data_IF_634840444108
#
_entry.id   IF_634840444108
#
_cell.length_a   1.000
_cell.length_b   1.000
_cell.length_c   1.000
_cell.angle_alpha   90.00
_cell.angle_beta   90.00
_cell.angle_gamma   90.00
#
_symmetry.space_group_name_H-M   'P 1'
#
loop_
_entity.id
_entity.type
_entity.pdbx_description
1 polymer ?
#
# COMPACT_ATOMS: atom_id res chain seq x y z
N UNK A 1 -12.23 20.05 -60.99
CA UNK A 1 -10.59 20.55 -61.08
C UNK A 1 -9.73 19.17 -62.13
N UNK A 2 -9.22 20.10 -62.89
CA UNK A 2 -8.69 19.82 -63.75
C UNK A 2 -7.79 18.47 -63.50
N UNK A 3 -7.92 17.03 -64.15
CA UNK A 3 -6.51 16.08 -63.56
C UNK A 3 -5.72 16.25 -64.08
N UNK A 4 -4.47 16.93 -63.29
CA UNK A 4 -3.02 16.62 -63.55
C UNK A 4 -2.94 15.32 -64.20
N UNK A 5 -1.77 15.29 -65.10
CA UNK A 5 -2.15 14.13 -65.89
C UNK A 5 -0.41 13.51 -65.06
N UNK A 6 -0.79 13.06 -64.05
CA UNK A 6 0.21 11.79 -63.10
C UNK A 6 0.75 10.93 -63.53
N UNK A 7 1.70 10.60 -63.74
CA UNK A 7 2.47 9.23 -64.58
C UNK A 7 3.04 8.64 -63.21
N UNK A 8 2.16 7.67 -63.03
CA UNK A 8 3.02 6.83 -62.06
C UNK A 8 4.37 5.78 -61.60
N UNK A 9 4.40 5.45 -63.61
CA UNK A 9 5.63 4.86 -63.74
C UNK A 9 6.47 5.86 -63.88
N UNK A 10 6.70 7.19 -63.31
CA UNK A 10 8.27 7.77 -63.51
C UNK A 10 8.72 8.11 -62.15
N UNK A 11 10.08 8.47 -61.87
CA UNK A 11 10.52 8.86 -60.43
C UNK A 11 9.75 10.21 -60.35
N UNK A 12 9.56 10.90 -61.20
CA UNK A 12 8.85 12.20 -60.29
C UNK A 12 7.35 11.79 -59.63
N UNK A 13 6.50 11.10 -60.74
CA UNK A 13 5.41 10.95 -60.05
C UNK A 13 5.28 9.76 -59.22
N UNK A 14 5.89 9.18 -58.31
CA UNK A 14 6.29 8.25 -57.57
C UNK A 14 7.01 9.55 -56.36
N UNK A 15 7.94 9.91 -56.66
CA UNK A 15 8.48 10.98 -55.47
C UNK A 15 6.93 11.82 -54.94
N UNK A 16 5.81 12.26 -56.35
CA UNK A 16 4.53 13.09 -55.77
C UNK A 16 3.77 11.97 -55.09
N UNK A 17 3.57 11.05 -55.02
CA UNK A 17 2.82 10.07 -54.42
C UNK A 17 3.14 9.88 -53.02
N UNK A 18 4.20 9.68 -52.78
CA UNK A 18 4.76 9.39 -51.54
C UNK A 18 4.22 10.82 -50.58
N UNK A 19 4.63 11.96 -51.02
CA UNK A 19 4.38 13.33 -50.38
C UNK A 19 2.66 13.34 -49.98
N UNK A 20 1.94 12.70 -51.41
CA UNK A 20 0.28 12.83 -51.23
C UNK A 20 -0.21 12.12 -50.31
N UNK A 21 0.62 11.07 -50.10
CA UNK A 21 0.02 9.72 -49.12
C UNK A 21 0.82 10.12 -47.33
N UNK A 22 1.87 11.11 -47.65
CA UNK A 22 2.37 11.24 -46.36
C UNK A 22 1.58 12.33 -45.97
N UNK A 23 0.99 13.76 -46.75
CA UNK A 23 0.08 14.55 -46.35
C UNK A 23 -1.17 14.37 -45.97
N UNK A 24 -1.80 12.81 -46.85
CA UNK A 24 -2.73 12.77 -46.31
C UNK A 24 -3.41 11.86 -44.84
N UNK A 25 -2.22 11.21 -44.76
CA UNK A 25 -2.23 10.49 -43.70
C UNK A 25 -1.55 11.77 -42.50
N UNK A 26 -1.28 12.67 -42.69
CA UNK A 26 -0.61 13.76 -41.71
C UNK A 26 -2.45 14.65 -41.46
N UNK A 27 -2.87 15.11 -42.43
CA UNK A 27 -4.38 15.57 -42.02
C UNK A 27 -5.17 14.60 -41.57
N UNK A 28 -5.21 13.32 -42.15
CA UNK A 28 -6.18 12.30 -41.23
C UNK A 28 -5.78 12.06 -39.95
N UNK A 29 -4.71 12.06 -39.15
CA UNK A 29 -3.84 12.28 -38.33
C UNK A 29 -4.57 13.62 -37.33
N UNK A 30 -4.22 14.72 -38.09
CA UNK A 30 -4.65 16.32 -37.48
C UNK A 30 -6.01 16.42 -36.85
N UNK A 31 -6.75 15.44 -38.11
CA UNK A 31 -8.09 15.62 -38.00
C UNK A 31 -8.74 14.47 -36.77
N UNK A 32 -8.33 13.45 -36.72
CA UNK A 32 -8.69 12.49 -35.87
C UNK A 32 -8.55 12.88 -34.08
N UNK A 33 -7.30 14.11 -34.03
CA UNK A 33 -7.52 14.52 -32.84
C UNK A 33 -8.64 15.25 -32.28
N UNK A 34 -9.19 14.44 -30.94
CA UNK A 34 -10.20 15.05 -30.39
C UNK A 34 -9.90 16.20 -29.68
N UNK A 35 -10.69 17.39 -30.19
CA UNK A 35 -10.61 18.65 -29.61
C UNK A 35 -10.47 18.56 -28.06
N UNK A 36 -9.28 19.09 -27.32
CA UNK A 36 -8.90 19.11 -26.15
C UNK A 36 -10.20 19.71 -25.07
N UNK A 37 -11.04 18.50 -24.25
CA UNK A 37 -11.98 19.33 -23.56
C UNK A 37 -11.59 19.06 -22.15
N UNK A 38 -10.58 20.08 -21.36
CA UNK A 38 -10.01 20.06 -19.61
C UNK A 38 -11.60 20.44 -18.85
N UNK A 39 -12.77 21.20 -19.58
CA UNK A 39 -13.82 21.00 -18.43
C UNK A 39 -14.15 20.02 -18.27
N UNK A 40 -14.05 18.83 -19.30
CA UNK A 40 -14.96 17.58 -19.00
C UNK A 40 -13.55 16.70 -17.76
N UNK A 41 -12.60 17.02 -18.12
CA UNK A 41 -11.21 16.46 -16.94
C UNK A 41 -11.26 17.15 -15.66
N UNK A 42 -11.91 18.26 -15.80
CA UNK A 42 -11.50 18.88 -14.56
C UNK A 42 -12.94 18.39 -13.70
N UNK A 43 -14.10 18.49 -14.62
CA UNK A 43 -15.43 17.94 -13.52
C UNK A 43 -14.92 16.76 -13.22
N UNK A 44 -13.88 16.25 -13.26
CA UNK A 44 -14.06 14.36 -12.03
C UNK A 44 -13.60 14.65 -11.26
N UNK A 45 -14.22 14.75 -10.34
CA UNK A 45 -13.79 14.69 -8.78
C UNK A 45 -14.21 13.85 -7.73
N UNK A 46 -13.14 13.31 -6.76
CA UNK A 46 -13.30 12.20 -6.03
C UNK A 46 -14.57 12.55 -4.87
N UNK A 47 -15.39 11.43 -5.28
CA UNK A 47 -16.19 11.20 -3.97
C UNK A 47 -15.96 11.08 -2.65
N UNK A 48 -17.15 11.46 -1.72
CA UNK A 48 -16.45 11.16 -0.15
C UNK A 48 -16.03 9.71 0.13
N UNK A 49 -17.18 9.04 -0.68
CA UNK A 49 -17.08 7.25 -0.31
C UNK A 49 -16.06 6.60 -1.70
N UNK A 50 -15.77 7.01 -2.45
CA UNK A 50 -14.75 6.87 -3.26
C UNK A 50 -13.60 6.32 -2.67
N UNK A 51 -13.01 4.94 -3.54
CA UNK A 51 -11.77 5.08 -3.20
C UNK A 51 -11.07 5.88 -4.09
N UNK A 52 -9.61 5.93 -3.34
CA UNK A 52 -8.61 6.94 -4.50
C UNK A 52 -8.13 5.81 -5.87
N UNK A 53 -8.26 5.05 -5.37
CA UNK A 53 -7.78 3.79 -6.94
C UNK A 53 -9.12 4.09 -7.95
N UNK A 54 -10.39 3.80 -7.53
CA UNK A 54 -11.64 4.31 -8.29
C UNK A 54 -12.11 5.28 -9.00
N UNK A 55 -11.20 6.44 -8.08
CA UNK A 55 -10.97 8.01 -8.88
C UNK A 55 -10.30 7.97 -9.43
N UNK A 56 -8.75 7.27 -9.70
CA UNK A 56 -8.03 7.50 -10.60
C UNK A 56 -8.47 6.97 -11.87
N UNK A 57 -8.63 5.94 -11.86
CA UNK A 57 -9.47 5.21 -13.20
C UNK A 57 -10.04 5.72 -13.28
N UNK A 58 -11.21 6.54 -13.23
CA UNK A 58 -12.18 7.64 -13.60
C UNK A 58 -11.53 8.67 -14.34
N UNK A 59 -10.42 9.38 -13.62
CA UNK A 59 -9.10 10.73 -14.39
C UNK A 59 -8.44 9.82 -15.24
N UNK A 60 -7.97 8.87 -15.13
CA UNK A 60 -7.19 8.26 -16.35
C UNK A 60 -8.20 8.12 -17.68
N UNK A 61 -9.56 8.04 -17.80
CA UNK A 61 -10.36 8.03 -18.48
C UNK A 61 -11.05 9.13 -19.14
N UNK A 62 -11.29 9.90 -18.22
CA UNK A 62 -11.65 10.96 -18.70
C UNK A 62 -10.39 12.11 -19.76
N UNK A 63 -9.20 11.59 -19.08
CA UNK A 63 -8.04 12.19 -20.30
C UNK A 63 -7.80 11.44 -21.61
N UNK A 64 -7.90 10.03 -21.33
CA UNK A 64 -8.12 9.43 -22.70
C UNK A 64 -9.38 9.84 -23.69
N UNK A 65 -10.74 10.21 -23.02
CA UNK A 65 -11.88 10.33 -23.18
C UNK A 65 -11.44 11.82 -24.35
N UNK A 66 -11.67 12.87 -23.41
CA UNK A 66 -11.32 14.13 -24.07
C UNK A 66 -10.25 15.01 -24.19
N UNK A 67 -9.54 14.31 -24.10
CA UNK A 67 -7.70 14.85 -24.36
C UNK A 67 -6.92 14.08 -25.62
N UNK A 68 -6.14 14.84 -26.23
CA UNK A 68 -5.61 13.61 -27.56
C UNK A 68 -4.09 13.50 -26.33
N UNK A 69 -4.32 13.85 -25.21
CA UNK A 69 -2.70 13.53 -24.33
C UNK A 69 -3.08 12.00 -23.81
N UNK A 70 -2.09 11.33 -23.87
CA UNK A 70 -1.65 9.60 -22.93
C UNK A 70 -1.22 9.89 -21.94
N UNK A 71 -2.05 9.54 -21.01
CA UNK A 71 -1.83 9.92 -19.47
C UNK A 71 -1.16 8.85 -18.58
N UNK A 72 -0.87 7.64 -19.64
CA UNK A 72 0.56 6.68 -19.27
C UNK A 72 1.79 6.95 -19.39
N UNK A 73 1.74 8.30 -20.25
CA UNK A 73 3.29 8.63 -20.94
C UNK A 73 3.81 9.39 -19.83
N UNK A 74 5.37 9.55 -19.41
CA UNK A 74 5.79 9.91 -18.60
C UNK A 74 5.64 11.48 -19.04
N UNK A 75 5.77 12.40 -20.12
CA UNK A 75 5.19 13.76 -20.27
C UNK A 75 4.40 14.06 -19.80
N UNK A 76 3.49 13.10 -20.04
CA UNK A 76 1.86 14.03 -19.26
C UNK A 76 1.80 13.60 -18.21
N UNK A 77 2.65 12.80 -17.31
CA UNK A 77 1.88 12.63 -15.41
C UNK A 77 2.02 13.98 -14.85
N UNK A 78 2.33 14.99 -15.45
CA UNK A 78 2.63 16.20 -14.60
C UNK A 78 1.06 16.62 -14.49
N UNK A 79 0.33 16.61 -15.70
CA UNK A 79 -0.88 16.90 -15.28
C UNK A 79 -2.14 15.96 -14.97
N UNK A 80 -1.76 14.88 -14.66
CA UNK A 80 -2.76 13.45 -14.27
C UNK A 80 -2.15 14.04 -12.77
N UNK A 81 -0.88 14.41 -12.24
CA UNK A 81 -0.68 14.20 -11.07
C UNK A 81 -1.54 15.11 -10.42
N UNK A 82 -1.59 16.89 -11.06
CA UNK A 82 -1.77 17.96 -10.41
C UNK A 82 -3.28 17.78 -10.16
N UNK A 83 -4.05 16.97 -11.55
CA UNK A 83 -5.60 16.91 -11.43
C UNK A 83 -6.03 15.90 -10.38
N UNK A 84 -5.20 14.73 -9.95
CA UNK A 84 -5.71 13.94 -8.95
C UNK A 84 -5.92 14.68 -7.60
N UNK A 85 -4.54 15.29 -7.08
CA UNK A 85 -4.46 16.41 -5.88
C UNK A 85 -5.37 17.10 -6.41
N UNK A 86 -5.50 17.98 -7.03
CA UNK A 86 -6.66 19.13 -6.81
C UNK A 86 -7.99 18.98 -6.55
N UNK A 87 -8.73 17.79 -7.54
CA UNK A 87 -9.96 17.32 -7.53
C UNK A 87 -9.92 16.14 -6.38
N UNK A 88 -8.98 16.06 -5.50
CA UNK A 88 -9.18 15.00 -4.40
C UNK A 88 -10.32 15.66 -3.40
N UNK A 89 -10.89 14.66 -2.75
CA UNK A 89 -11.92 14.92 -1.28
C UNK A 89 -10.51 15.97 -0.34
N UNK A 90 -11.12 16.71 0.47
CA UNK A 90 -10.68 17.85 0.74
C UNK A 90 -9.43 17.56 1.77
N UNK A 91 -9.74 16.51 2.65
CA UNK A 91 -8.63 15.71 3.60
C UNK A 91 -7.63 14.98 2.72
N UNK A 92 -7.50 14.48 1.85
CA UNK A 92 -6.46 13.77 1.12
C UNK A 92 -5.56 14.51 0.53
N UNK A 93 -6.62 15.94 -0.45
CA UNK A 93 -5.97 16.87 -1.08
C UNK A 93 -5.40 17.82 -0.06
N UNK A 94 -5.70 17.81 1.28
CA UNK A 94 -4.82 18.71 2.31
C UNK A 94 -3.43 17.89 2.74
N UNK A 95 -3.47 16.24 3.01
CA UNK A 95 -2.71 15.41 3.25
C UNK A 95 -1.34 15.91 1.99
N UNK A 96 -2.19 15.14 0.37
CA UNK A 96 -1.47 15.51 -0.24
C UNK A 96 -0.70 17.13 -0.63
N UNK A 97 -0.94 17.82 -0.92
CA UNK A 97 0.00 19.31 -0.59
C UNK A 97 0.89 19.33 0.20
N UNK A 98 0.47 19.02 1.81
CA UNK A 98 1.36 18.72 2.76
C UNK A 98 3.15 18.02 2.23
N UNK A 99 2.95 17.31 1.30
CA UNK A 99 4.33 16.83 0.70
C UNK A 99 5.29 17.96 0.12
N UNK A 100 6.13 18.68 0.85
CA UNK A 100 7.28 19.22 0.67
C UNK A 100 7.57 18.78 -0.69
N UNK A 101 7.84 18.13 -1.16
CA UNK A 101 8.62 17.88 -3.00
C UNK A 101 6.96 17.07 -3.14
N UNK A 102 5.75 17.11 -4.18
CA UNK A 102 5.12 16.97 -4.93
C UNK A 102 6.28 16.50 -6.17
N UNK A 103 6.93 17.36 -6.65
CA UNK A 103 8.26 17.17 -7.57
C UNK A 103 8.57 16.18 -7.48
N UNK A 104 8.63 14.88 -8.54
CA UNK A 104 9.60 14.20 -8.74
C UNK A 104 9.03 12.63 -8.26
N UNK A 105 7.55 12.86 -6.83
CA UNK A 105 6.83 11.30 -6.87
C UNK A 105 5.53 11.38 -7.89
N UNK A 106 6.02 9.92 -8.00
CA UNK A 106 4.85 9.09 -9.01
C UNK A 106 3.27 8.85 -8.83
N UNK A 107 2.52 9.16 -9.69
CA UNK A 107 0.94 8.57 -9.08
C UNK A 107 0.69 8.03 -8.47
N UNK A 108 1.19 6.71 -8.82
CA UNK A 108 1.81 5.35 -7.80
C UNK A 108 1.56 5.20 -6.22
N UNK A 109 2.94 6.95 -6.00
CA UNK A 109 3.18 7.07 -4.75
C UNK A 109 1.87 7.86 -4.16
N UNK A 110 1.19 8.80 -4.87
CA UNK A 110 0.17 9.67 -4.20
C UNK A 110 -0.79 8.53 -4.16
N UNK A 111 -1.17 7.88 -4.50
CA UNK A 111 -2.43 6.36 -4.77
C UNK A 111 -2.42 6.16 -3.47
N UNK A 112 -0.92 5.78 -3.16
CA UNK A 112 -0.75 4.37 -1.77
C UNK A 112 -0.80 5.69 -0.73
N UNK A 113 -0.78 6.56 -1.07
CA UNK A 113 -0.40 7.66 0.52
C UNK A 113 -2.18 8.41 0.76
N UNK A 114 -2.84 8.77 -0.48
CA UNK A 114 -4.22 9.01 -0.63
C UNK A 114 -4.80 7.15 0.16
N UNK A 115 -4.57 6.08 -0.34
CA UNK A 115 -5.49 5.01 -0.13
C UNK A 115 -4.98 4.95 1.39
N UNK A 116 -4.02 5.40 2.12
CA UNK A 116 -3.93 5.34 3.50
C UNK A 116 -4.83 6.24 4.34
N UNK A 117 -4.97 7.30 3.23
CA UNK A 117 -5.87 8.56 4.33
C UNK A 117 -7.44 7.86 3.98
N UNK A 118 -7.77 7.36 3.16
CA UNK A 118 -9.39 6.93 2.95
C UNK A 118 -9.21 5.83 3.59
N UNK A 119 -8.93 4.85 4.21
CA UNK A 119 -8.27 3.65 4.70
C UNK A 119 -8.74 4.09 6.59
N UNK A 120 -7.58 4.86 6.52
CA UNK A 120 -7.74 5.87 8.27
C UNK A 120 -8.83 6.85 8.41
N UNK A 121 -9.78 6.99 7.42
CA UNK A 121 -11.16 7.72 7.64
C UNK A 121 -12.33 7.11 8.56
N UNK A 122 -12.49 5.62 7.89
CA UNK A 122 -13.31 4.66 8.42
C UNK A 122 -12.87 4.38 9.91
N UNK A 123 -11.74 4.32 10.05
CA UNK A 123 -11.21 4.32 11.61
C UNK A 123 -11.80 4.82 12.85
N UNK A 124 -12.53 5.73 12.62
CA UNK A 124 -13.19 6.46 14.42
C UNK A 124 -14.44 5.54 14.46
N UNK A 125 -14.91 5.24 13.84
CA UNK A 125 -15.77 4.26 14.40
C UNK A 125 -15.35 3.40 14.67
N UNK A 126 -14.41 2.56 13.95
CA UNK A 126 -13.96 0.95 14.35
C UNK A 126 -13.37 1.01 15.81
N UNK A 127 -12.59 2.06 15.27
CA UNK A 127 -11.65 2.72 17.09
C UNK A 127 -12.76 2.77 18.26
N UNK A 128 -14.06 3.37 18.04
CA UNK A 128 -15.10 3.38 18.97
C UNK A 128 -15.53 1.70 19.14
N UNK A 129 -15.62 1.03 17.97
CA UNK A 129 -16.50 -0.35 18.51
C UNK A 129 -15.08 -0.72 19.21
N UNK A 130 -13.62 -0.95 18.83
CA UNK A 130 -12.66 -1.28 19.30
C UNK A 130 -12.70 -1.36 20.68
N UNK A 131 -13.18 -0.03 21.27
CA UNK A 131 -12.94 0.28 22.31
C UNK A 131 -13.67 0.10 23.15
N UNK A 132 -14.95 -0.31 22.55
CA UNK A 132 -15.97 -0.80 23.21
C UNK A 132 -16.48 -2.08 23.10
N UNK A 133 -15.43 -2.69 22.68
CA UNK A 133 -15.37 -4.26 22.60
C UNK A 133 -14.12 -4.56 23.98
N UNK A 134 -13.18 -3.83 23.88
CA UNK A 134 -12.28 -4.02 24.95
C UNK A 134 -12.85 -3.50 26.04
N UNK A 135 -13.73 -2.52 26.37
CA UNK A 135 -14.19 -2.11 27.78
C UNK A 135 -14.99 -3.30 28.08
N UNK A 136 -16.23 -3.58 27.13
CA UNK A 136 -17.05 -5.20 27.03
C UNK A 136 -16.07 -6.09 27.84
N UNK A 137 -15.15 -6.32 27.07
CA UNK A 137 -14.22 -7.62 27.68
C UNK A 137 -13.80 -7.61 28.83
N UNK A 138 -13.04 -6.31 29.18
CA UNK A 138 -12.52 -5.52 30.45
C UNK A 138 -13.65 -6.16 31.51
N UNK A 139 -15.01 -5.45 31.45
CA UNK A 139 -16.04 -5.68 32.16
C UNK A 139 -16.61 -6.72 32.34
N UNK A 140 -16.43 -7.81 31.79
CA UNK A 140 -17.10 -8.80 31.47
C UNK A 140 -15.89 -9.86 32.30
N UNK A 141 -14.82 -9.61 32.27
CA UNK A 141 -13.60 -10.55 33.21
C UNK A 141 -13.82 -9.86 34.72
N UNK A 142 -14.36 -8.57 34.79
CA UNK A 142 -14.71 -8.30 36.55
C UNK A 142 -16.01 -8.87 36.99
N UNK A 143 -16.83 -8.95 36.21
CA UNK A 143 -17.87 -9.64 36.43
C UNK A 143 -17.57 -10.99 36.61
N UNK A 144 -17.18 -11.94 36.04
CA UNK A 144 -16.99 -13.37 35.98
C UNK A 144 -15.87 -13.60 37.56
N UNK A 145 -15.58 -12.61 37.95
CA UNK A 145 -14.59 -12.48 39.76
C UNK A 145 -15.41 -12.04 40.59
N UNK A 146 -16.45 -11.64 40.03
CA UNK A 146 -17.37 -11.49 41.34
C UNK A 146 -18.75 -11.93 42.00
N UNK A 147 -18.86 -13.17 40.67
CA UNK A 147 -19.81 -14.59 40.93
C UNK A 147 -19.68 -14.89 42.07
N UNK A 148 -20.06 -15.37 43.09
CA UNK A 148 -20.34 -16.82 43.81
C UNK A 148 -20.22 -17.88 42.82
N UNK A 149 -19.53 -19.07 43.27
CA UNK A 149 -19.82 -20.06 42.40
C UNK A 149 -20.96 -20.84 42.53
N UNK A 150 -21.35 -21.49 41.39
CA UNK A 150 -22.79 -22.57 41.64
C UNK A 150 -22.12 -23.69 41.75
N UNK A 151 -22.17 -24.48 42.72
CA UNK A 151 -22.08 -25.93 43.03
C UNK A 151 -22.67 -27.04 41.99
N UNK A 152 -21.54 -27.70 42.09
CA UNK A 152 -21.38 -29.13 41.35
C UNK A 152 -21.09 -29.28 39.70
N UNK A 153 -20.06 -29.33 38.93
CA UNK A 153 -19.99 -30.33 38.50
C UNK A 153 -17.95 -30.34 38.18
N UNK A 154 -17.72 -31.48 38.88
CA UNK A 154 -16.26 -31.70 38.38
C UNK A 154 -15.81 -32.03 36.80
N UNK A 155 -14.92 -31.09 36.31
CA UNK A 155 -13.18 -31.72 35.73
C UNK A 155 -13.05 -29.69 34.87
N UNK A 156 -11.83 -29.42 36.02
CA UNK A 156 -10.89 -28.55 35.92
C UNK A 156 -9.96 -28.57 36.41
N UNK A 157 -8.82 -28.68 35.81
CA UNK A 157 -7.74 -28.59 36.00
C UNK A 157 -6.81 -27.45 36.80
N UNK A 158 -6.22 -28.29 37.99
CA UNK A 158 -6.10 -27.40 39.06
C UNK A 158 -5.60 -26.24 38.65
N UNK A 159 -5.49 -24.97 39.07
CA UNK A 159 -4.68 -23.40 38.91
C UNK A 159 -3.61 -24.31 38.67
N UNK A 160 -2.08 -23.67 37.94
CA UNK A 160 -0.87 -23.93 38.41
C UNK A 160 -0.18 -23.06 39.69
N UNK A 161 -0.26 -23.48 40.32
CA UNK A 161 0.09 -23.02 42.03
C UNK A 161 1.75 -22.40 41.56
N UNK A 162 1.47 -20.93 41.91
CA UNK A 162 2.46 -20.45 41.35
C UNK A 162 3.95 -20.92 42.28
N UNK A 163 5.28 -21.22 41.96
CA UNK A 163 6.33 -21.42 42.47
C UNK A 163 6.76 -20.32 43.64
N UNK A 164 6.87 -20.22 44.98
CA UNK A 164 7.25 -19.85 45.89
C UNK A 164 8.79 -19.37 45.57
N UNK A 165 9.54 -17.95 45.61
CA UNK A 165 10.56 -17.16 45.21
C UNK A 165 11.70 -18.49 45.28
N UNK A 166 11.60 -19.33 46.58
CA UNK A 166 12.74 -20.30 47.10
C UNK A 166 12.45 -21.86 46.75
N UNK A 167 11.82 -21.94 46.12
CA UNK A 167 11.34 -23.39 45.63
C UNK A 167 11.43 -24.18 44.09
N UNK A 168 11.95 -25.14 44.22
CA UNK A 168 12.80 -25.90 42.81
C UNK A 168 11.43 -26.19 42.51
N UNK A 169 11.69 -25.85 40.55
CA UNK A 169 10.51 -26.21 39.65
C UNK A 169 10.67 -27.76 39.57
N UNK A 170 11.56 -28.39 39.95
CA UNK A 170 11.77 -30.10 39.77
C UNK A 170 10.86 -30.68 41.08
N UNK A 171 11.31 -30.89 42.30
CA UNK A 171 10.80 -31.49 43.21
C UNK A 171 10.04 -30.50 44.15
N UNK A 172 9.73 -29.28 44.08
CA UNK A 172 9.37 -28.42 44.93
C UNK A 172 9.66 -28.42 45.84
N UNK A 173 10.81 -28.88 46.45
CA UNK A 173 11.55 -28.08 47.91
C UNK A 173 12.19 -26.78 47.52
N UNK A 174 12.18 -26.25 48.69
CA UNK A 174 12.48 -25.24 49.39
C UNK A 174 14.14 -25.30 49.82
N UNK A 175 15.02 -24.25 49.19
CA UNK A 175 16.65 -23.93 49.78
C UNK A 175 17.82 -24.44 48.10
N UNK A 176 16.83 -24.57 46.93
CA UNK A 176 17.62 -25.00 45.80
C UNK A 176 16.97 -24.56 44.85
N UNK A 177 17.36 -24.62 43.55
CA UNK A 177 16.94 -24.05 41.99
C UNK A 177 16.49 -25.35 41.93
N UNK A 178 16.21 -25.57 40.41
CA UNK A 178 15.76 -26.53 39.51
C UNK A 178 17.22 -26.83 39.17
N UNK A 179 18.19 -26.06 38.69
CA UNK A 179 19.73 -26.46 37.90
C UNK A 179 20.47 -26.96 39.45
N UNK A 180 20.53 -27.16 40.82
CA UNK A 180 21.11 -27.62 41.66
C UNK A 180 20.09 -28.68 42.51
N UNK A 181 18.84 -29.07 41.91
CA UNK A 181 18.39 -29.98 42.36
C UNK A 181 19.15 -31.35 42.47
N UNK A 182 19.09 -31.95 43.62
CA UNK A 182 20.12 -33.07 43.81
C UNK A 182 18.97 -34.30 43.61
N UNK A 183 17.70 -33.96 42.98
CA UNK A 183 16.70 -35.58 42.67
C UNK A 183 16.48 -35.12 41.03
N UNK A 184 17.40 -34.16 40.51
CA UNK A 184 17.73 -34.37 38.91
C UNK A 184 19.06 -35.02 38.44
N UNK A 185 18.70 -35.76 37.64
CA UNK A 185 19.91 -37.14 37.21
C UNK A 185 20.66 -35.51 36.03
N UNK A 186 21.37 -35.59 35.61
CA UNK A 186 22.32 -34.44 35.09
C UNK A 186 22.03 -35.30 33.78
N UNK A 187 21.96 -34.19 32.32
CA UNK A 187 21.76 -35.78 31.18
C UNK A 187 23.15 -35.01 30.82
N UNK A 188 23.90 -36.50 30.38
CA UNK A 188 24.79 -36.82 29.64
C UNK A 188 25.09 -35.48 28.79
N UNK A 189 26.57 -34.81 28.33
CA UNK A 189 26.88 -34.58 27.21
C UNK A 189 26.75 -34.77 25.83
N UNK A 190 25.66 -33.89 25.12
CA UNK A 190 25.48 -34.89 23.96
C UNK A 190 26.43 -33.68 22.73
N UNK A 191 27.61 -34.44 22.41
CA UNK A 191 28.46 -34.06 21.27
C UNK A 191 27.62 -33.68 20.54
N UNK A 192 27.44 -32.41 19.81
CA UNK A 192 26.75 -31.49 18.83
C UNK A 192 27.04 -30.14 18.71
N UNK A 193 28.53 -30.20 17.93
CA UNK A 193 29.45 -28.48 18.16
C UNK A 193 28.45 -27.83 17.56
N UNK A 194 27.84 -26.62 17.73
CA UNK A 194 26.71 -25.67 17.08
C UNK A 194 28.16 -24.24 17.42
N UNK A 195 28.61 -24.14 15.69
CA UNK A 195 29.18 -23.20 15.52
C UNK A 195 28.62 -22.45 14.97
N UNK A 196 28.34 -21.10 15.79
CA UNK A 196 27.93 -19.57 15.40
C UNK A 196 28.18 -19.21 13.84
N UNK A 197 27.95 -19.36 13.01
CA UNK A 197 28.32 -18.68 11.19
C UNK A 197 28.30 -16.94 12.10
N UNK A 198 29.84 -16.54 11.72
CA UNK A 198 30.10 -15.03 11.81
C UNK A 198 29.74 -14.58 10.19
N UNK A 199 29.52 -13.82 10.30
CA UNK A 199 29.30 -13.13 8.47
C UNK A 199 30.64 -12.09 8.92
N UNK A 200 31.14 -12.20 7.62
CA UNK A 200 32.46 -11.42 7.78
C UNK A 200 32.24 -9.96 7.13
N UNK A 201 33.01 -9.44 8.22
CA UNK A 201 32.65 -7.70 7.71
C UNK A 201 33.46 -7.41 6.85
N UNK A 202 32.94 -6.59 5.74
CA UNK A 202 33.67 -6.05 4.69
C UNK A 202 34.55 -5.05 5.39
N UNK A 203 36.11 -4.62 5.43
CA UNK A 203 36.76 -3.99 5.73
C UNK A 203 37.03 -2.92 4.76
N UNK A 204 36.58 -1.74 3.99
CA UNK A 204 37.00 -0.64 3.05
C UNK A 204 38.10 -0.54 3.76
N UNK A 205 39.32 -0.74 3.16
CA UNK A 205 40.77 -0.15 3.58
C UNK A 205 40.63 1.29 2.36
N UNK A 206 40.50 2.39 2.67
CA UNK A 206 41.31 3.89 2.32
C UNK A 206 42.80 3.42 2.35
N UNK A 207 43.55 3.90 1.16
CA UNK A 207 44.63 4.19 1.26
C UNK A 207 45.06 4.98 -0.28
N UNK A 208 45.28 6.59 0.22
CA UNK A 208 45.78 7.57 -1.03
C UNK A 208 46.18 7.44 -2.03
#
# INVERSE_FOLDING_TARGET
PPQDKWDYNTAEGRGRLLIYRQTLMAGLRAAACKPTNLAKVYSVVQGKADSPAAYLERLMEAFRQFTPMDPEVLENQAAVIMSFVNQAVPDIKKKLQRLEDLEGKQIQDLLRIAQRVYNNRDAPEERQIKATEKMTKVLATIVQKEQPPPEDTQTTRPPRQHLDKDQCAYCKEKGHWIRECPKKKQPRPSQGQWQPKIAPILFTQDTE
#
